data_IF_628754965608
#
_entry.id   IF_628754965608
#
_cell.length_a   1.000
_cell.length_b   1.000
_cell.length_c   1.000
_cell.angle_alpha   90.00
_cell.angle_beta   90.00
_cell.angle_gamma   90.00
#
_symmetry.space_group_name_H-M   'P 1'
#
loop_
_entity.id
_entity.type
_entity.pdbx_description
1 polymer ?
#
# COMPACT_ATOMS: atom_id res chain seq x y z
N UNK A 1 12.53 -9.31 -0.91
CA UNK A 1 11.25 -10.46 -0.71
C UNK A 1 10.29 -9.83 -1.21
N UNK A 2 9.21 -10.14 -2.43
CA UNK A 2 7.89 -9.86 -2.26
C UNK A 2 6.52 -10.53 -1.68
N UNK A 3 6.32 -9.71 -0.85
CA UNK A 3 4.66 -9.89 -0.26
C UNK A 3 3.98 -8.82 -0.56
N UNK A 4 2.60 -9.80 -0.73
CA UNK A 4 1.25 -8.65 -1.33
C UNK A 4 0.30 -9.00 -0.40
N UNK A 5 -0.44 -7.94 0.21
CA UNK A 5 -0.95 -7.43 1.13
C UNK A 5 -2.81 -7.83 0.69
N UNK A 6 -3.71 -8.69 0.92
CA UNK A 6 -4.52 -8.95 0.65
C UNK A 6 -5.68 -7.83 0.83
N UNK A 7 -6.11 -7.39 -0.32
CA UNK A 7 -6.67 -6.25 -0.02
C UNK A 7 -8.78 -6.56 -0.63
N UNK A 8 -9.54 -5.46 0.22
CA UNK A 8 -10.73 -6.21 -0.49
C UNK A 8 -11.52 -5.12 -1.68
N UNK A 9 -12.20 -5.43 -2.64
CA UNK A 9 -12.83 -4.05 -3.33
C UNK A 9 -13.62 -3.52 -2.95
N UNK A 10 -13.32 -2.79 -1.63
CA UNK A 10 -14.04 -1.69 -0.65
C UNK A 10 -13.60 -0.54 -1.13
N UNK A 11 -14.28 0.71 -0.75
CA UNK A 11 -14.41 2.43 -1.23
C UNK A 11 -13.60 2.71 0.27
N UNK A 12 -13.24 2.17 1.52
CA UNK A 12 -12.40 1.97 2.72
C UNK A 12 -12.66 1.17 3.38
N UNK A 13 -11.26 1.24 3.73
CA UNK A 13 -10.93 -0.58 4.44
C UNK A 13 -9.71 0.28 5.24
N UNK A 14 -9.63 -0.71 6.40
CA UNK A 14 -8.81 -0.72 7.49
C UNK A 14 -8.33 -2.23 7.78
N UNK A 15 -6.72 -2.33 7.69
CA UNK A 15 -6.20 -3.64 8.19
C UNK A 15 -4.83 -3.91 8.69
N UNK A 16 -4.40 -4.72 9.46
CA UNK A 16 -3.52 -4.90 10.24
C UNK A 16 -2.96 -6.19 9.64
N UNK A 17 -1.74 -6.14 8.91
CA UNK A 17 -0.67 -7.28 8.62
C UNK A 17 0.52 -7.28 8.57
N UNK A 18 1.56 -8.32 8.87
CA UNK A 18 2.60 -7.97 8.96
C UNK A 18 3.45 -7.90 7.86
N UNK A 19 4.26 -6.98 8.26
CA UNK A 19 5.05 -6.79 6.60
C UNK A 19 6.68 -6.89 7.29
N UNK A 20 7.57 -7.16 6.80
CA UNK A 20 9.00 -7.23 7.19
C UNK A 20 9.12 -7.92 8.96
N UNK A 21 7.67 -8.95 9.25
CA UNK A 21 8.17 -9.31 10.77
C UNK A 21 7.61 -7.76 11.47
N UNK A 22 7.30 -6.47 10.94
CA UNK A 22 6.54 -5.69 11.88
C UNK A 22 4.99 -5.39 11.44
N UNK A 23 4.45 -5.24 12.54
CA UNK A 23 2.54 -4.94 12.57
C UNK A 23 2.48 -3.68 12.12
N UNK A 24 2.13 -3.65 10.55
CA UNK A 24 1.70 -2.78 10.00
C UNK A 24 -0.04 -2.96 9.87
N UNK A 25 -0.37 -1.46 10.14
CA UNK A 25 -1.78 -1.19 10.05
C UNK A 25 -1.88 -0.15 9.26
N UNK A 26 -2.78 -0.83 7.83
CA UNK A 26 -2.76 0.40 6.60
C UNK A 26 -4.46 0.36 6.38
N UNK A 27 -4.49 1.89 5.88
CA UNK A 27 -6.17 2.61 6.08
C UNK A 27 -6.20 3.05 4.64
N UNK A 28 -6.84 2.53 3.72
CA UNK A 28 -7.70 2.53 2.19
C UNK A 28 -8.27 3.38 2.39
N UNK A 29 -8.89 4.42 1.53
CA UNK A 29 -10.25 5.25 1.27
C UNK A 29 -9.74 5.89 -0.14
N UNK A 30 -10.85 5.48 -0.73
CA UNK A 30 -11.04 6.23 -2.05
C UNK A 30 -12.02 7.35 -1.75
N UNK A 31 -11.40 8.44 -2.45
CA UNK A 31 -11.76 9.86 -2.65
C UNK A 31 -12.04 10.21 -3.97
N UNK A 32 -12.76 11.11 -4.42
CA UNK A 32 -13.34 11.71 -5.56
C UNK A 32 -11.58 11.92 -6.70
N UNK A 33 -10.92 11.93 -5.91
CA UNK A 33 -9.55 12.48 -6.66
C UNK A 33 -8.36 11.52 -6.81
N UNK A 34 -8.59 9.95 -6.15
CA UNK A 34 -7.83 8.99 -6.23
C UNK A 34 -8.24 8.27 -5.39
N UNK A 35 -7.30 6.91 -4.89
CA UNK A 35 -7.34 6.51 -3.38
C UNK A 35 -6.13 6.76 -2.97
N UNK A 36 -6.39 6.75 -1.70
CA UNK A 36 -5.65 7.50 -0.61
C UNK A 36 -5.20 6.52 0.35
N UNK A 37 -3.91 6.26 0.58
CA UNK A 37 -3.15 5.27 2.21
C UNK A 37 -2.61 6.04 2.96
N UNK A 38 -2.75 5.47 4.32
CA UNK A 38 -2.15 5.62 5.27
C UNK A 38 -1.94 4.27 6.08
N UNK A 39 -0.32 4.48 6.37
CA UNK A 39 0.47 4.01 6.95
C UNK A 39 1.04 3.23 7.82
N UNK A 40 1.05 2.69 9.22
CA UNK A 40 1.12 2.90 10.69
C UNK A 40 2.02 1.51 11.00
N UNK A 41 3.26 2.33 11.49
CA UNK A 41 4.08 0.56 11.58
C UNK A 41 4.33 0.43 12.98
N UNK A 42 3.71 -0.75 13.87
CA UNK A 42 3.59 -0.73 15.21
C UNK A 42 2.39 0.65 16.15
N UNK A 43 2.91 1.68 16.79
CA UNK A 43 3.09 2.95 17.63
C UNK A 43 2.75 4.12 16.51
N UNK A 44 4.12 3.90 15.39
CA UNK A 44 4.55 5.10 14.40
C UNK A 44 3.52 5.32 13.32
N UNK A 45 3.14 6.10 12.99
CA UNK A 45 2.53 6.97 11.66
C UNK A 45 3.79 6.91 10.77
N UNK A 46 4.07 6.16 10.16
CA UNK A 46 5.13 6.40 8.74
C UNK A 46 4.57 7.58 7.77
N UNK A 47 2.88 7.23 7.33
CA UNK A 47 2.22 8.04 6.29
C UNK A 47 1.24 7.74 6.34
N UNK A 48 0.38 9.34 5.88
CA UNK A 48 -0.59 9.75 6.01
C UNK A 48 -1.37 10.72 4.85
N UNK A 49 -2.47 10.02 4.25
CA UNK A 49 -2.73 10.79 3.01
C UNK A 49 -2.28 10.88 2.13
N UNK A 50 -1.03 9.80 2.05
CA UNK A 50 -0.57 9.73 0.47
C UNK A 50 -1.32 9.13 -0.82
N UNK A 51 -1.33 9.50 -2.01
CA UNK A 51 -2.62 9.01 -3.19
C UNK A 51 -1.57 7.62 -3.21
N UNK A 52 -2.08 6.63 -3.98
CA UNK A 52 -1.84 5.90 -4.54
C UNK A 52 -1.69 5.81 -5.91
N UNK A 53 -0.61 5.57 -6.87
CA UNK A 53 -0.68 5.53 -8.12
C UNK A 53 -0.13 4.73 -8.42
N UNK A 54 -0.19 3.66 -10.06
CA UNK A 54 0.38 3.01 -10.53
C UNK A 54 1.64 2.57 -10.06
N UNK A 55 2.50 1.97 -9.77
CA UNK A 55 4.35 1.60 -9.83
C UNK A 55 4.80 2.89 -9.12
N UNK A 56 4.27 3.57 -8.53
CA UNK A 56 4.46 4.52 -7.28
C UNK A 56 4.97 3.98 -5.87
N UNK A 57 6.26 4.57 -5.68
CA UNK A 57 6.94 3.79 -4.39
C UNK A 57 5.89 4.82 -3.35
N UNK A 58 5.12 4.54 -2.82
CA UNK A 58 4.29 4.78 -1.86
C UNK A 58 5.17 5.87 -0.30
N UNK A 59 6.08 4.59 -0.15
CA UNK A 59 7.47 4.55 0.82
C UNK A 59 8.87 5.81 0.27
N UNK A 60 8.15 7.19 0.34
CA UNK A 60 9.06 7.85 -0.40
C UNK A 60 10.49 8.12 0.68
N UNK A 61 10.91 7.51 1.73
CA UNK A 61 11.50 8.31 3.02
C UNK A 61 12.56 6.49 3.10
N UNK A 62 13.71 6.86 2.26
CA UNK A 62 14.93 5.45 2.82
C UNK A 62 14.93 5.08 4.57
N UNK A 63 14.94 5.96 5.22
CA UNK A 63 15.13 6.17 6.87
C UNK A 63 13.82 5.92 7.10
N UNK A 64 12.55 4.89 6.34
CA UNK A 64 11.49 4.52 7.34
C UNK A 64 12.20 3.46 8.14
N UNK A 65 11.02 3.34 9.37
CA UNK A 65 11.16 1.75 9.58
C UNK A 65 10.96 0.69 9.27
N UNK A 66 9.90 0.54 7.95
CA UNK A 66 10.23 -0.37 6.82
C UNK A 66 10.79 0.44 5.76
N UNK A 67 12.14 -0.44 5.61
CA UNK A 67 13.01 -0.12 4.52
C UNK A 67 12.66 -1.13 3.24
N UNK A 68 12.19 -0.50 2.33
CA UNK A 68 11.77 -1.21 1.28
C UNK A 68 10.62 -0.27 0.10
N UNK A 69 10.08 -1.01 -0.73
CA UNK A 69 9.22 -0.29 -1.62
C UNK A 69 7.73 -0.96 -1.58
N UNK A 70 6.92 0.37 -1.09
CA UNK A 70 5.29 -0.61 -0.83
C UNK A 70 4.71 0.37 -2.37
N UNK A 71 3.93 -0.53 -3.33
CA UNK A 71 3.55 0.26 -4.65
C UNK A 71 2.43 -0.60 -5.14
N UNK A 72 1.25 0.01 -5.59
CA UNK A 72 0.26 -1.04 -6.51
C UNK A 72 0.67 -1.12 -7.99
N UNK A 73 0.48 -2.16 -8.39
CA UNK A 73 0.57 -2.86 -9.69
C UNK A 73 -0.95 -3.35 -10.31
N UNK A 74 -0.92 -2.57 -11.29
CA UNK A 74 -2.28 -2.71 -12.21
C UNK A 74 -1.56 -4.40 -13.35
N UNK A 75 -2.78 -5.31 -12.82
CA UNK A 75 -1.84 -6.24 -13.23
C UNK A 75 -2.58 -6.58 -15.29
N UNK A 76 -3.53 -5.55 -15.43
CA UNK A 76 -4.38 -5.43 -16.90
C UNK A 76 -3.76 -4.78 -17.51
N UNK A 77 -3.59 -3.97 -16.99
CA UNK A 77 -3.30 -2.59 -18.17
C UNK A 77 -2.03 -1.67 -16.84
N UNK A 78 -2.19 -0.37 -17.08
CA UNK A 78 -1.41 1.06 -16.31
C UNK A 78 -2.31 1.94 -15.48
N UNK A 79 -3.73 1.42 -15.61
CA UNK A 79 -4.52 2.35 -14.50
C UNK A 79 -3.87 2.62 -13.30
N UNK A 80 -4.38 3.99 -13.20
CA UNK A 80 -4.31 3.98 -11.35
C UNK A 80 -5.27 3.50 -11.09
N UNK A 81 -4.92 3.31 -9.28
CA UNK A 81 -5.60 1.81 -8.30
C UNK A 81 -6.99 2.10 -8.57
N UNK A 82 -8.06 1.29 -8.33
CA UNK A 82 -9.44 1.85 -8.30
C UNK A 82 -9.81 1.15 -7.04
N UNK A 83 -11.16 1.53 -6.07
CA UNK A 83 -11.82 0.39 -5.21
C UNK A 83 -11.91 -0.91 -5.63
N UNK A 84 -12.50 -0.63 -6.89
CA UNK A 84 -13.36 -1.46 -7.44
C UNK A 84 -12.64 -2.87 -8.11
N UNK A 85 -10.98 -2.48 -8.11
CA UNK A 85 -10.45 -3.39 -8.62
C UNK A 85 -9.27 -4.45 -7.27
N UNK A 86 -9.74 -3.60 -6.10
CA UNK A 86 -8.25 -3.81 -5.24
C UNK A 86 -8.17 -5.38 -4.72
N UNK A 87 -7.34 -6.01 -4.36
CA UNK A 87 -7.01 -7.02 -4.28
C UNK A 87 -7.00 -8.24 -5.51
N UNK A 88 -7.69 -7.77 -7.28
CA UNK A 88 -7.65 -8.60 -7.80
C UNK A 88 -6.76 -7.96 -9.00
N UNK A 89 -7.23 -6.75 -9.52
CA UNK A 89 -6.51 -6.28 -10.80
C UNK A 89 -5.87 -5.58 -10.27
N UNK A 90 -5.85 -4.38 -9.03
CA UNK A 90 -4.64 -3.77 -8.31
C UNK A 90 -4.21 -3.91 -7.21
N UNK A 91 -2.34 -4.89 -7.02
CA UNK A 91 -2.35 -5.60 -5.84
C UNK A 91 -1.44 -4.56 -5.18
N UNK A 92 -1.32 -4.32 -4.13
CA UNK A 92 -0.09 -4.12 -3.49
C UNK A 92 0.79 -4.62 -3.13
N UNK A 93 1.96 -4.26 -3.23
CA UNK A 93 3.11 -5.46 -3.34
C UNK A 93 4.18 -4.37 -2.16
N UNK A 94 4.78 -5.16 -1.40
CA UNK A 94 5.80 -4.40 -0.51
C UNK A 94 6.68 -5.67 -1.23
N UNK A 95 8.21 -4.70 -1.45
CA UNK A 95 9.67 -5.29 -1.84
C UNK A 95 10.31 -4.91 -0.96
N UNK A 96 11.04 -5.67 -0.28
CA UNK A 96 11.81 -5.42 1.24
C UNK A 96 13.07 -5.29 0.33
N UNK A 97 13.89 -4.62 0.62
CA UNK A 97 15.51 -3.95 -0.13
C UNK A 97 16.60 -4.54 0.51
N UNK A 98 16.31 -5.36 1.49
CA UNK A 98 17.07 -6.03 2.40
C UNK A 98 17.54 -7.42 1.06
N UNK A 99 18.54 -7.48 0.43
CA UNK A 99 19.13 -8.81 -0.25
C UNK A 99 20.12 -9.13 0.36
#
# INVERSE_FOLDING_TARGET
MIYTVPLQPTAAQSMTCPIAGLQCHIWLRQLSTGLYMDLTVGTEALLRGVVCQNGTNIIRNPASLLPGRLYFTDTQGADDPTFSGLGSRFLLHYEDDTS
#
